data_IF_816506862678
#
_entry.id   IF_816506862678
#
_cell.length_a   1.000
_cell.length_b   1.000
_cell.length_c   1.000
_cell.angle_alpha   90.00
_cell.angle_beta   90.00
_cell.angle_gamma   90.00
#
_symmetry.space_group_name_H-M   'P 1'
#
loop_
_entity.id
_entity.type
_entity.pdbx_description
1 polymer ?
#
# COMPACT_ATOMS: atom_id res chain seq x y z
N UNK A 1 -2.37 8.90 56.87
CA UNK A 1 -1.05 9.26 56.23
C UNK A 1 -1.09 7.91 55.45
N UNK A 2 -1.56 8.55 53.80
CA UNK A 2 -1.11 7.02 53.05
C UNK A 2 0.32 7.51 52.61
N UNK A 3 1.00 6.37 52.68
CA UNK A 3 2.47 6.52 52.18
C UNK A 3 2.77 6.76 50.45
N UNK A 4 3.39 7.46 49.66
CA UNK A 4 3.96 7.23 48.12
C UNK A 4 4.65 6.43 48.76
N UNK A 5 5.17 5.14 47.40
CA UNK A 5 6.45 4.44 47.14
C UNK A 5 6.57 4.63 45.92
N UNK A 6 7.38 5.56 45.98
CA UNK A 6 8.56 6.02 44.98
C UNK A 6 9.15 4.70 44.78
N UNK A 7 9.57 4.60 43.32
CA UNK A 7 10.20 3.55 42.75
C UNK A 7 11.56 3.87 41.72
N UNK A 8 12.47 3.36 42.04
CA UNK A 8 13.75 4.13 41.25
C UNK A 8 13.92 3.63 40.06
N UNK A 9 13.79 4.32 39.53
CA UNK A 9 14.29 3.96 37.83
C UNK A 9 15.61 3.28 37.28
N UNK A 10 16.63 2.81 38.17
CA UNK A 10 18.09 2.32 38.27
C UNK A 10 18.19 0.60 38.64
N UNK A 11 18.24 -0.51 37.40
CA UNK A 11 19.05 -1.29 36.94
C UNK A 11 18.20 -2.03 36.04
N UNK A 12 18.50 -1.46 34.53
CA UNK A 12 18.26 -2.42 33.20
C UNK A 12 19.74 -3.06 33.01
N UNK A 13 20.00 -4.28 33.40
CA UNK A 13 21.33 -5.18 32.79
C UNK A 13 21.20 -5.25 31.32
N UNK A 14 22.50 -4.16 30.75
CA UNK A 14 22.70 -4.20 29.42
C UNK A 14 23.71 -6.22 29.50
N UNK A 15 22.85 -6.70 29.05
CA UNK A 15 23.05 -8.12 29.14
C UNK A 15 22.64 -8.65 27.32
N UNK A 16 22.99 -8.12 26.30
CA UNK A 16 22.90 -9.54 24.91
C UNK A 16 23.55 -8.65 23.88
N UNK A 17 24.63 -8.35 23.91
CA UNK A 17 26.02 -8.23 22.74
C UNK A 17 25.48 -9.39 22.12
N UNK A 18 24.78 -8.78 20.69
CA UNK A 18 25.41 -10.13 19.41
C UNK A 18 26.47 -9.13 17.99
N UNK A 19 27.33 -9.55 17.97
CA UNK A 19 28.52 -9.27 17.18
C UNK A 19 27.93 -8.14 16.08
N UNK A 20 28.50 -7.63 15.56
CA UNK A 20 29.28 -7.09 14.46
C UNK A 20 30.11 -7.54 14.22
N UNK A 21 29.93 -8.59 13.02
CA UNK A 21 30.48 -9.03 12.33
C UNK A 21 30.68 -8.25 10.65
N UNK A 22 31.27 -7.43 10.06
CA UNK A 22 31.10 -6.88 8.64
C UNK A 22 32.18 -8.36 8.04
N UNK A 23 31.20 -9.08 7.35
CA UNK A 23 32.27 -9.88 6.07
C UNK A 23 31.46 -9.81 4.78
N UNK A 24 32.73 -8.82 3.86
CA UNK A 24 32.32 -8.75 2.31
C UNK A 24 32.92 -9.79 1.60
N UNK A 25 31.90 -10.60 1.03
CA UNK A 25 32.56 -11.78 -0.09
C UNK A 25 31.78 -10.74 -1.57
N UNK A 26 32.78 -10.42 -2.41
CA UNK A 26 32.75 -9.83 -3.44
C UNK A 26 33.20 -10.99 -4.11
N UNK A 27 32.04 -11.67 -5.16
CA UNK A 27 32.31 -12.81 -6.48
C UNK A 27 32.16 -11.63 -7.41
N UNK A 28 32.77 -11.32 -8.43
CA UNK A 28 33.07 -10.60 -9.92
C UNK A 28 32.61 -11.52 -10.83
N UNK A 29 31.67 -11.48 -11.99
CA UNK A 29 31.44 -11.39 -13.26
C UNK A 29 31.48 -12.76 -14.10
N UNK A 30 30.83 -13.02 -15.67
CA UNK A 30 31.34 -12.05 -16.24
C UNK A 30 29.36 -12.48 -16.89
N UNK A 31 29.21 -11.57 -17.84
CA UNK A 31 28.87 -11.19 -19.51
C UNK A 31 28.17 -10.22 -19.99
N UNK A 32 28.09 -8.85 -20.53
CA UNK A 32 27.36 -8.10 -21.17
C UNK A 32 26.52 -8.73 -21.98
N UNK A 33 25.31 -8.52 -22.52
CA UNK A 33 24.61 -7.90 -23.66
C UNK A 33 24.13 -6.85 -23.60
N UNK A 34 24.47 -5.33 -23.99
CA UNK A 34 23.51 -4.68 -24.38
C UNK A 34 22.97 -5.24 -25.72
N UNK A 35 21.85 -5.15 -26.27
CA UNK A 35 21.02 -5.50 -27.67
C UNK A 35 20.34 -4.53 -27.90
N UNK A 36 20.17 -3.35 -28.32
CA UNK A 36 19.53 -2.08 -28.36
C UNK A 36 18.90 -2.60 -30.01
N UNK A 37 17.51 -3.16 -30.05
CA UNK A 37 16.83 -3.01 -31.35
C UNK A 37 15.17 -3.82 -31.17
N UNK A 38 14.02 -3.43 -31.25
CA UNK A 38 12.60 -3.91 -31.42
C UNK A 38 12.17 -5.57 -31.85
N UNK A 39 11.87 -5.63 -31.52
CA UNK A 39 11.07 -7.04 -31.16
C UNK A 39 9.47 -7.36 -30.36
N UNK A 40 8.50 -6.99 -30.74
CA UNK A 40 7.36 -7.98 -30.07
C UNK A 40 7.29 -9.17 -30.35
N UNK A 41 7.49 -9.64 -29.02
CA UNK A 41 7.54 -11.00 -28.31
C UNK A 41 6.46 -11.06 -27.54
N UNK A 42 5.59 -11.48 -27.24
CA UNK A 42 4.52 -11.98 -26.16
C UNK A 42 5.01 -12.34 -24.82
N UNK A 43 4.32 -11.55 -23.74
CA UNK A 43 4.97 -11.87 -22.10
C UNK A 43 4.18 -13.31 -22.37
N UNK A 44 5.38 -14.23 -21.51
CA UNK A 44 4.60 -15.10 -20.96
C UNK A 44 4.10 -15.53 -20.13
N UNK A 45 2.74 -16.55 -20.71
CA UNK A 45 1.57 -16.69 -19.84
C UNK A 45 1.51 -16.74 -18.50
N UNK A 46 1.89 -16.04 -17.67
CA UNK A 46 1.92 -16.27 -16.01
C UNK A 46 0.41 -17.33 -15.93
N UNK A 47 0.95 -18.19 -14.99
CA UNK A 47 -0.85 -18.99 -15.26
C UNK A 47 -1.09 -18.53 -13.77
N UNK A 48 -2.34 -17.71 -14.19
CA UNK A 48 -3.07 -16.67 -13.22
C UNK A 48 -3.26 -17.48 -11.84
N UNK A 49 -3.26 -17.43 -10.62
CA UNK A 49 -3.22 -17.96 -9.46
C UNK A 49 -4.77 -17.42 -9.17
N UNK A 50 -5.54 -18.35 -7.94
CA UNK A 50 -6.86 -17.36 -7.63
C UNK A 50 -6.91 -16.15 -7.20
N UNK A 51 -5.62 -16.08 -5.95
CA UNK A 51 -5.54 -14.48 -5.71
C UNK A 51 -4.53 -13.36 -6.44
N UNK A 52 -4.51 -13.59 -7.65
CA UNK A 52 -4.16 -13.18 -8.96
C UNK A 52 -5.81 -12.46 -9.39
N UNK A 53 -6.67 -13.36 -9.33
CA UNK A 53 -8.33 -13.20 -10.29
C UNK A 53 -8.98 -12.04 -9.22
N UNK A 54 -8.90 -12.29 -7.27
CA UNK A 54 -9.06 -12.20 -6.55
C UNK A 54 -8.96 -10.27 -6.85
N UNK A 55 -7.52 -10.09 -7.18
CA UNK A 55 -6.70 -8.75 -7.09
C UNK A 55 -7.52 -8.06 -8.09
N UNK A 56 -7.33 -8.64 -9.32
CA UNK A 56 -8.17 -8.20 -10.63
C UNK A 56 -9.57 -7.84 -10.28
N UNK A 57 -10.40 -8.36 -9.51
CA UNK A 57 -11.11 -8.03 -9.35
C UNK A 57 -11.70 -7.06 -8.35
N UNK A 58 -10.94 -6.71 -7.55
CA UNK A 58 -10.95 -5.35 -6.84
C UNK A 58 -10.41 -4.18 -7.07
N UNK A 59 -9.56 -4.00 -8.09
CA UNK A 59 -8.91 -3.09 -9.23
C UNK A 59 -9.90 -2.84 -10.01
N UNK A 60 -10.94 -3.25 -10.89
CA UNK A 60 -11.77 -3.26 -11.55
C UNK A 60 -12.92 -3.15 -10.54
N UNK A 61 -13.28 -3.01 -9.43
CA UNK A 61 -14.17 -2.51 -8.89
C UNK A 61 -14.96 -1.22 -9.19
N UNK A 62 -15.96 -0.61 -9.04
CA UNK A 62 -16.26 0.86 -9.60
C UNK A 62 -15.65 2.03 -8.37
N UNK A 63 -15.63 1.50 -6.82
CA UNK A 63 -15.12 2.50 -6.42
C UNK A 63 -13.77 2.36 -6.21
N UNK A 64 -12.69 1.42 -6.65
CA UNK A 64 -11.72 1.35 -6.66
C UNK A 64 -10.76 2.65 -6.69
N UNK A 65 -10.99 3.62 -7.81
CA UNK A 65 -10.69 4.99 -8.02
C UNK A 65 -10.82 6.05 -6.75
N UNK A 66 -12.40 5.85 -6.36
CA UNK A 66 -11.71 6.83 -4.71
C UNK A 66 -11.88 6.21 -3.50
N UNK A 67 -11.79 4.91 -3.25
CA UNK A 67 -11.07 3.69 -2.69
C UNK A 67 -9.34 4.67 -2.64
N UNK A 68 -8.49 3.87 -3.50
CA UNK A 68 -7.08 4.48 -3.67
C UNK A 68 -6.83 6.03 -2.90
N UNK A 69 -8.08 7.02 -3.87
CA UNK A 69 -7.49 8.58 -3.42
C UNK A 69 -7.84 9.10 -2.04
N UNK A 70 -8.78 8.31 -1.26
CA UNK A 70 -8.85 8.70 -0.19
C UNK A 70 -8.09 7.95 1.13
N UNK A 71 -7.30 6.72 0.28
CA UNK A 71 -6.54 5.98 1.35
C UNK A 71 -5.04 7.01 1.17
N UNK A 72 -4.70 7.45 -0.25
CA UNK A 72 -3.35 7.95 -0.72
C UNK A 72 -3.47 9.62 0.52
N UNK A 73 -4.66 10.19 1.15
CA UNK A 73 -5.10 11.34 1.78
C UNK A 73 -5.11 11.11 3.20
N UNK A 74 -5.47 9.76 3.62
CA UNK A 74 -5.46 9.27 5.02
C UNK A 74 -4.01 9.38 5.32
N UNK A 75 -3.15 8.28 4.28
CA UNK A 75 -1.68 8.35 4.51
C UNK A 75 -0.92 9.60 4.95
N UNK A 76 -0.95 10.38 3.94
CA UNK A 76 -0.46 11.78 4.40
C UNK A 76 -0.88 12.18 5.37
N UNK A 77 -2.53 12.42 6.04
CA UNK A 77 -3.28 12.78 7.38
C UNK A 77 -2.04 12.26 8.39
N UNK A 78 -1.46 11.25 8.33
CA UNK A 78 -1.37 10.07 9.60
C UNK A 78 0.25 10.27 9.63
N UNK A 79 1.20 10.81 8.26
CA UNK A 79 2.37 11.30 8.40
C UNK A 79 2.81 12.25 8.80
N UNK A 80 1.75 13.32 9.57
CA UNK A 80 1.79 14.96 9.96
C UNK A 80 2.48 15.88 8.54
N UNK A 81 1.54 15.21 7.61
CA UNK A 81 1.43 16.14 6.34
C UNK A 81 0.18 17.38 6.89
N UNK A 82 0.74 18.68 7.14
CA UNK A 82 -0.08 19.57 7.48
C UNK A 82 -0.95 19.98 6.41
N UNK A 83 -2.11 19.72 5.70
CA UNK A 83 -2.65 19.91 4.81
C UNK A 83 -4.11 18.98 4.11
N UNK A 84 -4.28 18.33 4.78
CA UNK A 84 -5.70 17.08 4.74
C UNK A 84 -6.70 17.68 5.84
N UNK A 85 -7.41 18.28 5.07
CA UNK A 85 -8.65 18.64 6.13
C UNK A 85 -9.74 17.52 5.97
N UNK A 86 -10.24 17.59 7.13
CA UNK A 86 -11.21 15.97 6.93
C UNK A 86 -12.75 16.52 5.83
N UNK A 87 -12.95 18.07 5.58
CA UNK A 87 -13.97 18.54 4.78
C UNK A 87 -13.45 18.17 3.20
N UNK A 88 -12.07 18.21 3.27
CA UNK A 88 -11.37 18.01 2.00
C UNK A 88 -11.73 16.27 1.21
N UNK A 89 -12.35 15.37 1.84
CA UNK A 89 -12.62 14.31 1.55
C UNK A 89 -14.43 14.09 1.20
N UNK A 90 -14.86 15.13 1.99
CA UNK A 90 -16.57 15.33 1.21
C UNK A 90 -16.66 15.83 -0.14
N UNK A 91 -15.55 16.43 -0.76
CA UNK A 91 -15.56 17.46 -1.53
C UNK A 91 -15.04 16.01 -2.79
N UNK A 92 -14.15 14.97 -2.20
CA UNK A 92 -13.34 14.29 -3.47
C UNK A 92 -14.98 13.13 -3.64
N UNK A 93 -15.51 13.13 -2.60
CA UNK A 93 -17.05 11.71 -2.40
C UNK A 93 -17.74 12.34 -3.37
N UNK A 94 -17.85 13.12 -3.25
CA UNK A 94 -19.00 14.20 -3.94
C UNK A 94 -18.53 14.65 -5.44
N UNK A 95 -17.68 14.92 -6.02
CA UNK A 95 -17.08 14.62 -7.02
C UNK A 95 -17.00 13.52 -7.86
N UNK A 96 -16.66 12.30 -7.10
CA UNK A 96 -16.85 11.09 -7.84
C UNK A 96 -18.20 10.23 -7.89
N UNK A 97 -18.87 10.94 -7.27
CA UNK A 97 -20.44 10.76 -7.32
C UNK A 97 -20.95 11.45 -8.53
N UNK A 98 -20.93 12.54 -8.76
CA UNK A 98 -21.34 13.50 -9.80
C UNK A 98 -20.56 12.55 -11.05
N UNK A 99 -20.09 12.81 -10.93
CA UNK A 99 -18.86 12.06 -12.05
C UNK A 99 -19.64 10.62 -12.67
N UNK A 100 -19.81 9.82 -11.52
CA UNK A 100 -20.43 8.82 -11.90
C UNK A 100 -21.57 8.71 -12.16
N UNK A 101 -22.56 9.48 -12.01
CA UNK A 101 -24.20 9.82 -12.55
C UNK A 101 -23.84 10.36 -14.05
N UNK A 102 -22.99 11.07 -14.18
CA UNK A 102 -22.68 11.78 -15.43
C UNK A 102 -22.52 11.23 -16.45
N UNK A 103 -21.18 9.71 -16.06
CA UNK A 103 -21.27 8.83 -17.17
C UNK A 103 -21.77 7.26 -17.48
N UNK A 104 -23.29 7.59 -16.34
CA UNK A 104 -23.97 6.66 -15.71
C UNK A 104 -23.25 5.69 -15.45
N UNK A 105 -22.04 5.19 -14.76
CA UNK A 105 -21.74 4.29 -14.36
C UNK A 105 -22.17 3.63 -13.04
N UNK A 106 -22.50 2.27 -12.79
CA UNK A 106 -22.96 2.21 -11.47
C UNK A 106 -21.99 2.38 -10.38
N UNK A 107 -22.31 2.27 -8.90
CA UNK A 107 -21.47 2.08 -7.77
C UNK A 107 -21.14 0.76 -7.49
N UNK A 108 -21.72 -0.14 -7.75
CA UNK A 108 -21.23 -1.57 -7.57
C UNK A 108 -21.00 -2.53 -8.65
N UNK A 109 -20.69 -3.28 -8.80
CA UNK A 109 -19.96 -4.06 -9.72
C UNK A 109 -20.68 -5.41 -9.70
N UNK A 110 -21.13 -6.38 -9.97
CA UNK A 110 -22.63 -7.74 -10.71
C UNK A 110 -22.13 -8.66 -9.77
N UNK A 111 -20.61 -8.78 -9.18
CA UNK A 111 -20.27 -9.82 -8.32
C UNK A 111 -20.17 -9.10 -6.66
N UNK A 112 -21.35 -9.31 -6.06
CA UNK A 112 -21.47 -9.39 -4.57
C UNK A 112 -20.46 -10.11 -3.81
N UNK A 113 -19.43 -10.77 -4.12
CA UNK A 113 -18.28 -11.08 -3.36
C UNK A 113 -17.77 -10.17 -2.94
N UNK A 114 -17.34 -9.49 -4.36
CA UNK A 114 -16.49 -8.27 -4.61
C UNK A 114 -17.06 -7.08 -3.72
N UNK A 115 -18.25 -6.66 -4.26
CA UNK A 115 -18.80 -5.97 -3.62
C UNK A 115 -18.63 -5.55 -1.92
N UNK A 116 -18.82 -6.72 -1.16
CA UNK A 116 -18.56 -6.84 0.40
C UNK A 116 -17.84 -6.93 1.23
N UNK A 117 -16.49 -7.18 0.17
CA UNK A 117 -15.19 -7.01 1.02
C UNK A 117 -14.26 -5.85 1.85
#
# INVERSE_FOLDING_TARGET
MMATQTLSIDNYQDGQQMQVVTELKTEQDPNCSETDAEGVSPAPVESQTPMDADKQAIYRHPLFPLLALLFEKCEQSTQGSEGTTSASFDVDIENFVRKQEKEGKPFFCEDPETDNL
#
